data_IF_597387696637
#
_entry.id   IF_597387696637
#
_cell.length_a   1.000
_cell.length_b   1.000
_cell.length_c   1.000
_cell.angle_alpha   90.00
_cell.angle_beta   90.00
_cell.angle_gamma   90.00
#
_symmetry.space_group_name_H-M   'P 1'
#
loop_
_entity.id
_entity.type
_entity.pdbx_description
1 polymer ?
#
# COMPACT_ATOMS: atom_id res chain seq x y z
N UNK A 1 -20.20 13.02 -11.57
CA UNK A 1 -19.86 12.51 -12.65
C UNK A 1 -18.93 11.88 -11.71
N UNK A 2 -18.78 10.34 -11.21
CA UNK A 2 -17.71 10.25 -10.19
C UNK A 2 -16.74 9.37 -11.57
N UNK A 3 -15.10 10.07 -11.67
CA UNK A 3 -14.44 10.20 -12.49
C UNK A 3 -13.45 8.70 -11.98
N UNK A 4 -13.32 7.28 -12.73
CA UNK A 4 -13.23 6.25 -12.27
C UNK A 4 -11.87 6.57 -12.21
N UNK A 5 -11.47 5.43 -11.11
CA UNK A 5 -9.98 5.49 -10.92
C UNK A 5 -9.13 4.74 -11.60
N UNK A 6 -7.83 4.76 -11.61
CA UNK A 6 -7.00 3.55 -11.98
C UNK A 6 -7.14 2.06 -11.09
N UNK A 7 -7.50 1.35 -11.46
CA UNK A 7 -7.46 -0.33 -10.74
C UNK A 7 -5.99 -0.97 -11.17
N UNK A 8 -5.62 -1.92 -9.91
CA UNK A 8 -4.32 -2.58 -10.42
C UNK A 8 -4.61 -3.76 -8.97
N UNK A 9 -3.17 -4.22 -9.79
CA UNK A 9 -2.27 -5.70 -9.06
C UNK A 9 -1.78 -5.37 -8.26
N UNK A 10 -1.66 -5.47 -6.91
CA UNK A 10 -0.81 -5.20 -6.21
C UNK A 10 0.17 -6.90 -5.28
N UNK A 11 1.18 -6.48 -5.21
CA UNK A 11 1.95 -7.47 -4.47
C UNK A 11 2.85 -6.52 -3.21
N UNK A 12 2.74 -6.63 -1.95
CA UNK A 12 3.29 -5.71 -1.20
C UNK A 12 4.38 -6.39 -0.09
N UNK A 13 5.93 -5.65 0.30
CA UNK A 13 6.91 -6.35 0.67
C UNK A 13 7.08 -5.33 1.56
N UNK A 14 7.02 -5.17 2.86
CA UNK A 14 7.75 -4.50 4.02
C UNK A 14 9.27 -5.00 3.96
N UNK A 15 9.63 -4.87 3.43
CA UNK A 15 11.36 -5.07 3.58
C UNK A 15 11.72 -4.54 4.55
N UNK A 16 12.74 -4.80 5.89
CA UNK A 16 13.23 -4.69 6.95
C UNK A 16 14.23 -3.99 7.01
N UNK A 17 14.52 -2.67 8.16
CA UNK A 17 15.41 -1.65 8.43
C UNK A 17 16.82 -2.14 7.79
N UNK A 18 16.97 -1.00 7.49
CA UNK A 18 18.70 -0.52 7.18
C UNK A 18 19.51 -0.56 8.46
N UNK A 19 18.67 -0.29 9.70
CA UNK A 19 19.90 -0.09 10.76
C UNK A 19 19.10 -1.38 11.94
N UNK A 20 19.79 -2.17 11.91
CA UNK A 20 19.54 -3.24 13.23
C UNK A 20 17.98 -3.88 13.25
N UNK A 21 17.75 -5.13 12.60
CA UNK A 21 16.95 -6.02 13.12
C UNK A 21 15.35 -5.78 13.70
N UNK A 22 14.81 -5.05 12.95
CA UNK A 22 13.54 -4.69 13.36
C UNK A 22 12.39 -6.06 12.64
N UNK A 23 11.76 -6.59 13.28
CA UNK A 23 10.69 -7.82 12.43
C UNK A 23 10.01 -6.62 11.51
N UNK A 24 9.86 -7.90 10.38
CA UNK A 24 8.95 -7.60 9.09
C UNK A 24 7.37 -7.15 10.07
N UNK A 25 6.13 -5.84 9.91
CA UNK A 25 5.55 -5.48 10.30
C UNK A 25 4.27 -5.72 9.49
N UNK A 26 4.51 -6.41 8.14
CA UNK A 26 3.22 -6.85 7.27
C UNK A 26 2.74 -8.49 7.94
N UNK A 27 2.04 -8.72 8.22
CA UNK A 27 2.13 -10.35 8.00
C UNK A 27 1.12 -10.48 6.78
N UNK A 28 1.30 -11.92 5.95
CA UNK A 28 0.68 -12.05 4.67
C UNK A 28 1.22 -11.02 3.31
N UNK A 29 2.61 -10.88 3.50
CA UNK A 29 2.75 -9.03 2.68
C UNK A 29 2.20 -9.75 1.05
N UNK A 30 2.72 -11.52 0.86
CA UNK A 30 2.45 -11.65 -0.67
C UNK A 30 0.92 -11.78 -0.88
N UNK A 31 0.54 -12.26 -0.13
CA UNK A 31 -1.20 -12.73 -0.60
C UNK A 31 -1.39 -13.85 -1.01
N UNK A 32 -0.49 -14.96 0.08
CA UNK A 32 -0.35 -15.97 -0.10
C UNK A 32 -1.03 -17.28 0.64
N UNK A 33 -1.83 -16.61 1.23
CA UNK A 33 -2.52 -16.63 2.68
C UNK A 33 -4.28 -16.07 2.74
N UNK A 34 -4.52 -15.41 0.94
CA UNK A 34 -5.56 -15.04 0.14
C UNK A 34 -5.05 -13.35 1.12
N UNK A 35 -6.98 -12.86 1.66
CA UNK A 35 -6.80 -11.66 2.03
C UNK A 35 -6.64 -11.67 3.68
N UNK A 36 -5.94 -12.58 4.52
CA UNK A 36 -5.64 -12.75 6.23
C UNK A 36 -5.06 -11.34 5.92
N UNK A 37 -5.40 -10.56 6.89
CA UNK A 37 -5.09 -9.13 7.71
C UNK A 37 -4.61 -8.24 6.97
N UNK A 38 -5.71 -8.29 5.53
CA UNK A 38 -5.79 -7.36 4.70
C UNK A 38 -7.06 -6.42 4.91
N UNK A 39 -7.17 -5.35 4.77
CA UNK A 39 -8.30 -3.94 4.97
C UNK A 39 -8.16 -3.49 3.36
N UNK A 40 -9.92 -3.45 3.34
CA UNK A 40 -10.54 -2.51 1.89
C UNK A 40 -11.86 -1.95 2.61
N UNK A 41 -11.88 -1.07 2.21
CA UNK A 41 -12.79 0.14 2.06
C UNK A 41 -13.32 0.40 0.79
N UNK A 42 -14.98 0.34 0.70
CA UNK A 42 -15.51 1.10 -0.63
C UNK A 42 -15.35 0.87 -2.09
N UNK A 43 -14.17 -0.47 -2.16
CA UNK A 43 -13.84 -0.98 -3.26
C UNK A 43 -14.17 -3.07 -3.65
N UNK A 44 -13.98 -3.28 -4.71
CA UNK A 44 -13.60 -4.62 -4.31
C UNK A 44 -11.89 -5.07 -4.72
N UNK A 45 -11.72 -6.13 -3.70
CA UNK A 45 -10.13 -6.59 -3.49
C UNK A 45 -10.47 -8.23 -3.52
N UNK A 46 -9.88 -8.56 -4.29
CA UNK A 46 -9.95 -10.50 -4.49
C UNK A 46 -8.34 -10.84 -4.99
N UNK A 47 -8.73 -11.75 -4.69
CA UNK A 47 -6.98 -12.73 -4.41
C UNK A 47 -7.01 -13.13 -5.74
N UNK A 48 -5.55 -13.00 -6.71
CA UNK A 48 -5.37 -13.40 -8.05
C UNK A 48 -4.22 -14.07 -8.16
N UNK A 49 -4.24 -15.21 -8.87
CA UNK A 49 -3.52 -16.21 -9.22
C UNK A 49 -2.83 -16.35 -10.77
N UNK A 50 -3.66 -15.85 -11.47
CA UNK A 50 -3.17 -15.61 -12.96
C UNK A 50 -1.96 -14.86 -13.54
N UNK A 51 -2.22 -13.37 -12.33
CA UNK A 51 -1.10 -11.84 -12.67
C UNK A 51 -0.87 -12.31 -11.42
N UNK A 52 0.44 -12.53 -11.27
CA UNK A 52 1.36 -12.69 -9.83
C UNK A 52 2.50 -12.32 -10.38
N UNK A 53 2.98 -11.24 -9.11
CA UNK A 53 4.40 -10.80 -9.88
C UNK A 53 5.45 -12.08 -8.71
N UNK A 54 5.53 -12.37 -7.84
CA UNK A 54 6.15 -13.66 -7.38
C UNK A 54 4.94 -14.26 -6.67
N UNK A 55 5.56 -15.82 -6.18
CA UNK A 55 4.89 -16.90 -5.02
C UNK A 55 3.92 -17.16 -6.27
N UNK A 56 2.74 -17.45 -5.61
CA UNK A 56 1.42 -18.02 -6.04
C UNK A 56 0.15 -16.93 -6.56
N UNK A 57 0.04 -15.95 -5.60
CA UNK A 57 -0.79 -15.28 -5.52
C UNK A 57 -0.64 -13.57 -5.83
N UNK A 58 -1.49 -12.79 -5.98
CA UNK A 58 -1.65 -11.17 -5.63
C UNK A 58 -2.76 -10.96 -5.57
N UNK A 59 -2.98 -9.20 -5.23
CA UNK A 59 -4.09 -8.84 -5.02
C UNK A 59 -4.75 -8.18 -6.09
N UNK A 60 -5.80 -8.21 -6.42
CA UNK A 60 -6.61 -7.83 -7.75
C UNK A 60 -7.88 -6.57 -6.99
N UNK A 61 -7.36 -5.15 -7.07
CA UNK A 61 -8.11 -4.03 -6.49
C UNK A 61 -9.10 -3.27 -7.67
N UNK A 62 -10.59 -3.57 -7.91
CA UNK A 62 -11.15 -2.72 -9.03
C UNK A 62 -12.35 -2.33 -7.93
N UNK A 63 -12.98 -1.29 -8.97
CA UNK A 63 -14.03 -0.51 -8.42
C UNK A 63 -13.44 0.90 -7.68
N UNK A 64 -12.55 1.10 -7.51
CA UNK A 64 -11.92 2.31 -6.60
C UNK A 64 -12.67 3.74 -7.62
N UNK A 65 -13.30 4.16 -6.40
CA UNK A 65 -14.15 5.64 -6.38
C UNK A 65 -13.87 7.00 -6.31
N UNK A 66 -12.77 6.69 -5.32
CA UNK A 66 -11.63 7.46 -4.44
C UNK A 66 -9.91 7.95 -4.23
N UNK A 67 -9.29 8.56 -4.44
CA UNK A 67 -8.00 8.46 -4.57
C UNK A 67 -7.57 7.76 -3.44
N UNK A 68 -7.89 8.23 -2.01
CA UNK A 68 -7.40 7.30 -0.66
C UNK A 68 -8.06 6.01 -0.64
N UNK A 69 -8.71 5.74 -1.49
CA UNK A 69 -9.43 3.97 -1.74
C UNK A 69 -7.71 2.89 -1.80
N UNK A 70 -7.58 1.83 -1.28
CA UNK A 70 -6.77 1.08 -1.25
C UNK A 70 -6.45 -0.24 -0.57
N UNK A 71 -5.81 -1.26 -0.63
CA UNK A 71 -5.74 -2.43 0.61
C UNK A 71 -4.47 -1.61 1.35
N UNK A 72 -4.78 -2.07 2.58
CA UNK A 72 -3.97 -1.58 3.99
C UNK A 72 -3.89 -2.78 4.66
N UNK A 73 -3.10 -2.31 5.43
CA UNK A 73 -2.83 -3.11 7.10
C UNK A 73 -2.80 -2.19 8.20
N UNK A 74 -3.33 -2.76 9.50
CA UNK A 74 -2.72 -2.38 10.34
C UNK A 74 -1.50 -2.80 11.06
N UNK A 75 -0.66 -1.80 11.32
CA UNK A 75 0.73 -2.24 11.88
C UNK A 75 1.23 -1.39 13.19
N UNK A 76 2.28 -2.67 14.01
CA UNK A 76 2.72 -2.04 15.44
C UNK A 76 4.23 -1.29 15.05
N UNK A 77 4.54 -0.61 14.71
CA UNK A 77 5.90 0.01 14.49
C UNK A 77 6.36 0.37 15.66
N UNK A 78 7.68 0.43 16.21
CA UNK A 78 8.06 1.15 17.80
C UNK A 78 8.34 2.38 17.24
N UNK A 79 7.43 3.35 18.23
CA UNK A 79 8.03 4.71 18.66
C UNK A 79 9.80 4.82 17.97
N UNK A 80 9.82 5.94 17.08
CA UNK A 80 10.89 6.93 17.02
C UNK A 80 11.71 5.35 15.68
N UNK A 81 11.19 4.39 15.34
CA UNK A 81 12.00 3.37 14.48
C UNK A 81 12.10 3.86 13.31
N UNK A 82 13.31 3.06 12.67
CA UNK A 82 12.99 3.43 11.15
C UNK A 82 12.86 2.16 10.49
N UNK A 83 12.22 2.09 9.61
CA UNK A 83 11.81 1.58 7.99
C UNK A 83 11.76 1.10 6.96
N UNK A 84 11.84 0.37 6.50
CA UNK A 84 11.73 0.23 4.91
C UNK A 84 10.44 -0.17 4.32
N UNK A 85 10.03 0.31 3.24
CA UNK A 85 8.91 -0.06 2.42
C UNK A 85 9.12 -0.63 1.04
N UNK A 86 8.71 -1.29 0.97
CA UNK A 86 8.56 -1.64 -0.98
C UNK A 86 7.45 -2.63 -1.23
N UNK A 87 7.38 -2.43 -2.48
CA UNK A 87 5.60 -3.21 -2.82
C UNK A 87 6.07 -3.29 -4.50
N UNK A 88 5.51 -4.13 -5.05
CA UNK A 88 5.36 -4.60 -6.39
C UNK A 88 3.76 -4.11 -7.15
N UNK A 89 3.59 -3.12 -7.94
CA UNK A 89 2.36 -2.46 -7.94
C UNK A 89 1.90 -3.05 -9.72
N UNK A 90 0.74 -3.36 -10.57
CA UNK A 90 1.27 -3.16 -11.92
C UNK A 90 -0.94 -2.23 -11.72
N UNK A 91 -0.67 -1.40 -12.66
CA UNK A 91 -1.72 -0.82 -13.32
C UNK A 91 -2.46 -1.75 -14.65
N UNK A 92 -3.87 -2.16 -14.14
CA UNK A 92 -4.88 -2.74 -14.93
C UNK A 92 -5.36 -2.25 -16.15
N UNK A 93 -5.77 -0.86 -16.17
CA UNK A 93 -6.48 0.01 -16.98
C UNK A 93 -5.57 1.34 -16.73
N UNK A 94 -6.29 2.59 -17.37
CA UNK A 94 -5.43 3.89 -17.73
C UNK A 94 -7.05 4.63 -17.48
N UNK A 95 -6.64 5.70 -16.75
CA UNK A 95 -7.46 6.56 -16.40
C UNK A 95 -7.78 7.21 -17.86
N UNK A 96 -9.19 7.30 -18.23
CA UNK A 96 -9.49 8.08 -19.65
C UNK A 96 -8.96 9.72 -19.40
N UNK A 97 -8.45 9.94 -20.54
CA UNK A 97 -7.75 11.46 -20.63
C UNK A 97 -6.57 11.65 -19.85
N UNK A 98 -6.02 10.87 -19.07
CA UNK A 98 -4.90 10.58 -18.16
C UNK A 98 -3.56 9.87 -18.89
N UNK A 99 -2.76 10.70 -18.97
CA UNK A 99 -1.49 9.95 -19.59
C UNK A 99 -0.14 9.33 -18.50
N UNK A 100 -0.62 9.57 -17.40
CA UNK A 100 -0.16 8.96 -16.12
C UNK A 100 -0.78 9.12 -14.86
N UNK A 101 -0.38 8.31 -14.39
CA UNK A 101 -1.30 8.11 -13.14
C UNK A 101 0.18 8.34 -11.83
N UNK A 102 -0.42 7.85 -10.21
CA UNK A 102 0.09 7.65 -9.33
C UNK A 102 0.12 6.58 -8.60
N UNK A 103 0.61 6.57 -7.56
CA UNK A 103 0.58 5.66 -6.51
C UNK A 103 1.35 6.04 -5.38
N UNK A 104 0.52 5.82 -4.18
CA UNK A 104 1.40 6.48 -2.63
C UNK A 104 0.70 5.23 -1.85
N UNK A 105 2.06 5.02 -1.03
CA UNK A 105 1.76 4.94 0.07
C UNK A 105 1.53 5.66 1.28
N UNK A 106 0.51 5.70 1.96
CA UNK A 106 0.63 6.77 3.35
C UNK A 106 0.69 5.73 4.56
N UNK A 107 1.11 6.02 5.32
CA UNK A 107 0.91 5.56 6.87
C UNK A 107 -0.39 6.63 7.38
N UNK A 108 -1.34 6.20 7.89
CA UNK A 108 -2.59 7.08 8.76
C UNK A 108 -2.07 6.87 10.16
N UNK A 109 -2.13 7.57 11.20
CA UNK A 109 -1.98 7.47 12.62
C UNK A 109 -3.02 8.16 13.68
N UNK A 110 -3.43 7.10 14.14
CA UNK A 110 -4.51 7.53 15.62
C UNK A 110 -3.70 7.92 17.12
N UNK A 111 -3.43 9.11 17.55
CA UNK A 111 -2.62 9.53 18.44
C UNK A 111 -3.22 8.87 20.01
N UNK A 112 -2.44 8.34 20.57
CA UNK A 112 -3.03 8.03 21.70
C UNK A 112 -3.37 8.40 22.92
N UNK A 113 -2.34 9.98 23.14
CA UNK A 113 -2.51 10.74 23.69
C UNK A 113 -3.48 11.75 23.65
N UNK A 114 -4.05 11.78 22.17
CA UNK A 114 -4.36 13.40 22.09
C UNK A 114 -6.09 12.42 20.80
N UNK A 115 -6.43 11.31 20.71
CA UNK A 115 -7.17 10.33 20.16
C UNK A 115 -6.76 10.93 18.63
N UNK A 116 -6.53 12.15 18.26
CA UNK A 116 -6.25 12.63 17.17
C UNK A 116 -5.59 11.60 15.63
N UNK A 117 -6.05 12.19 14.73
CA UNK A 117 -5.99 11.66 13.50
C UNK A 117 -4.93 12.62 13.12
N UNK A 118 -3.55 11.68 12.06
CA UNK A 118 -2.87 12.07 11.46
C UNK A 118 -2.29 11.39 10.46
N UNK A 119 -1.56 11.94 9.15
CA UNK A 119 -1.26 11.11 7.72
C UNK A 119 0.57 11.45 7.41
N UNK A 120 0.81 10.35 7.28
CA UNK A 120 1.93 10.78 5.99
C UNK A 120 1.94 9.84 4.84
N UNK A 121 2.44 10.58 4.04
CA UNK A 121 2.94 9.77 2.59
C UNK A 121 4.51 9.03 3.21
N UNK A 122 4.64 7.94 2.86
CA UNK A 122 6.32 7.23 3.19
C UNK A 122 6.52 7.39 1.61
N UNK A 123 5.70 6.90 0.57
CA UNK A 123 6.72 7.21 -0.94
C UNK A 123 5.41 7.66 -2.33
N UNK A 124 5.70 8.33 -3.15
CA UNK A 124 5.66 8.22 -4.45
C UNK A 124 5.86 7.42 -5.40
N UNK A 125 5.01 7.67 -6.00
CA UNK A 125 5.47 6.68 -7.95
C UNK A 125 4.83 7.49 -8.81
N UNK A 126 5.24 8.31 -9.32
CA UNK A 126 4.29 8.60 -10.62
C UNK A 126 5.42 8.56 -11.76
N UNK A 127 4.26 8.65 -13.01
CA UNK A 127 4.88 8.27 -14.00
C UNK A 127 3.85 6.64 -14.74
N UNK A 128 2.83 6.20 -13.91
CA UNK A 128 2.42 5.34 -14.08
C UNK A 128 1.56 4.94 -15.31
N UNK A 129 1.60 3.93 -15.79
CA UNK A 129 0.38 3.49 -17.23
C UNK A 129 0.05 1.78 -16.91
N UNK A 130 -0.92 1.54 -17.33
CA UNK A 130 -0.68 0.02 -17.73
C UNK A 130 0.42 -0.23 -18.12
N UNK A 131 1.20 -0.33 -19.62
CA UNK A 131 2.01 -0.30 -20.08
C UNK A 131 3.22 -0.58 -19.14
N UNK A 132 3.50 -0.42 -18.02
CA UNK A 132 4.28 -0.44 -17.54
C UNK A 132 4.88 -2.02 -16.44
N UNK A 133 3.40 -2.46 -16.79
CA UNK A 133 3.65 -3.93 -15.89
C UNK A 133 4.19 -4.15 -14.47
N UNK A 134 4.81 -4.81 -13.98
CA UNK A 134 4.91 -4.63 -12.36
C UNK A 134 6.03 -3.45 -12.25
N UNK A 135 5.65 -2.27 -11.45
CA UNK A 135 6.90 -1.54 -10.65
C UNK A 135 6.90 -1.77 -9.61
N UNK A 136 8.28 -1.40 -8.63
CA UNK A 136 8.06 -0.92 -7.72
C UNK A 136 8.46 0.22 -7.15
N UNK A 137 7.35 0.20 -5.93
CA UNK A 137 7.70 1.65 -5.10
C UNK A 137 7.88 0.99 -3.66
N UNK A 138 9.20 2.04 -3.38
CA UNK A 138 9.45 1.86 -1.89
C UNK A 138 10.19 3.19 -1.50
N UNK A 139 10.85 3.35 -0.32
CA UNK A 139 11.22 4.01 0.17
C UNK A 139 11.85 3.75 1.77
N UNK A 140 13.05 4.37 2.44
CA UNK A 140 13.03 4.19 3.76
C UNK A 140 12.23 5.38 4.36
N UNK A 141 11.76 5.37 5.71
CA UNK A 141 10.73 5.98 6.39
C UNK A 141 11.57 6.13 8.05
N UNK A 142 11.31 7.06 9.06
CA UNK A 142 10.88 7.06 10.48
C UNK A 142 9.42 7.19 10.60
N UNK A 143 9.54 6.25 12.37
CA UNK A 143 7.79 6.29 12.95
C UNK A 143 7.86 7.58 13.75
N UNK A 144 7.49 8.47 14.11
CA UNK A 144 7.12 9.81 14.56
C UNK A 144 7.38 9.09 16.25
N UNK A 145 8.46 9.89 17.09
CA UNK A 145 8.71 9.35 18.50
C UNK A 145 7.52 9.39 19.31
N UNK A 146 6.41 8.91 19.08
CA UNK A 146 4.77 8.88 19.70
C UNK A 146 4.18 8.48 19.13
N UNK A 147 3.32 7.69 20.29
CA UNK A 147 2.70 6.33 20.05
C UNK A 147 1.06 6.71 19.55
N UNK A 148 0.78 5.43 18.71
CA UNK A 148 -0.05 5.39 17.75
C UNK A 148 -0.79 4.30 17.34
N UNK A 149 -1.99 4.21 17.44
CA UNK A 149 -2.76 2.52 16.47
C UNK A 149 -2.04 3.13 14.93
N UNK A 150 -1.52 2.41 14.03
CA UNK A 150 -0.82 2.53 12.68
C UNK A 150 -1.88 1.95 11.73
N UNK A 151 -2.27 2.83 10.65
CA UNK A 151 -2.89 1.72 9.31
C UNK A 151 -1.51 2.24 7.97
N UNK A 152 -0.91 1.11 7.39
CA UNK A 152 -0.67 1.47 6.23
C UNK A 152 -1.23 1.05 4.82
N UNK A 153 -1.53 1.92 3.94
CA UNK A 153 -2.38 1.22 2.75
C UNK A 153 -1.71 2.46 1.38
N UNK A 154 -1.93 1.61 0.79
CA UNK A 154 -2.14 2.05 -0.60
C UNK A 154 -3.03 3.15 -1.56
N UNK A 155 -2.87 3.97 -1.78
CA UNK A 155 -3.57 4.95 -2.35
C UNK A 155 -3.15 5.41 -4.62
N UNK A 156 -3.84 5.87 -4.81
CA UNK A 156 -3.92 6.59 -5.94
C UNK A 156 -4.63 7.59 -6.62
#
# INVERSE_FOLDING_TARGET
MARELCQYFGVVYLLVSVVYGAPELLTNPGFESGLNNWVHDGFTMTVEKSVVHSGTSSVKCTGRGQSWMGPGQYITPKPGGRYVFSAYLKLINDIPGTTYQNAIITMNYKWKDTDADDYMAVTSRPFLNVARGWVLIGADFQIPNRGSTTFLHLEN
#
